data_IF_458687862907
#
_entry.id   IF_458687862907
#
_cell.length_a   1.000
_cell.length_b   1.000
_cell.length_c   1.000
_cell.angle_alpha   90.00
_cell.angle_beta   90.00
_cell.angle_gamma   90.00
#
_symmetry.space_group_name_H-M   'P 1'
#
loop_
_entity.id
_entity.type
_entity.pdbx_description
1 polymer ?
#
# COMPACT_ATOMS: atom_id res chain seq x y z
N UNK A 1 -1.48 12.19 -20.99
CA UNK A 1 -2.46 11.12 -20.44
C UNK A 1 -1.51 10.01 -19.14
N UNK A 2 -2.48 9.83 -18.73
CA UNK A 2 -2.22 8.88 -17.78
C UNK A 2 -2.94 7.18 -17.71
N UNK A 3 -1.99 6.16 -16.93
CA UNK A 3 -2.58 5.25 -16.97
C UNK A 3 -1.82 4.55 -15.66
N UNK A 4 -2.83 3.22 -14.75
CA UNK A 4 -2.62 3.08 -13.71
C UNK A 4 -2.46 1.66 -13.46
N UNK A 5 -1.56 1.05 -13.44
CA UNK A 5 -1.19 -0.83 -13.16
C UNK A 5 -1.02 -1.03 -11.49
N UNK A 6 -2.20 -1.90 -11.41
CA UNK A 6 -1.75 -2.16 -10.19
C UNK A 6 -1.07 -3.67 -10.00
N UNK A 7 0.34 -3.62 -9.49
CA UNK A 7 0.78 -4.70 -9.25
C UNK A 7 0.56 -6.07 -8.38
N UNK A 8 -0.61 -5.42 -7.51
CA UNK A 8 -0.63 -6.52 -6.49
C UNK A 8 -1.88 -7.76 -7.13
N UNK A 9 -1.96 -7.32 -8.29
CA UNK A 9 -3.05 -8.35 -9.22
C UNK A 9 -1.55 -9.33 -9.93
N UNK A 10 -0.72 -8.93 -9.71
CA UNK A 10 0.36 -9.38 -10.84
C UNK A 10 0.81 -10.47 -10.23
N UNK A 11 0.46 -11.94 -10.10
CA UNK A 11 1.26 -13.07 -9.55
C UNK A 11 2.36 -13.54 -10.61
N UNK A 12 2.35 -13.05 -12.16
CA UNK A 12 3.38 -13.75 -13.05
C UNK A 12 3.41 -13.06 -14.10
N UNK A 13 4.55 -13.13 -14.66
CA UNK A 13 4.98 -12.61 -16.11
C UNK A 13 4.26 -12.48 -17.27
N UNK A 14 3.20 -13.12 -17.19
CA UNK A 14 2.34 -13.49 -18.24
C UNK A 14 1.20 -12.86 -17.92
N UNK A 15 0.82 -12.72 -16.70
CA UNK A 15 -0.25 -11.52 -15.70
C UNK A 15 0.31 -10.16 -15.80
N UNK A 16 1.53 -9.85 -15.70
CA UNK A 16 1.82 -8.60 -15.41
C UNK A 16 1.36 -8.05 -17.27
N UNK A 17 1.55 -8.57 -18.41
CA UNK A 17 2.14 -8.80 -20.02
C UNK A 17 0.13 -8.04 -20.11
N UNK A 18 -0.75 -9.18 -19.81
CA UNK A 18 -1.87 -9.16 -20.25
C UNK A 18 -2.37 -8.15 -19.18
N UNK A 19 -2.53 -7.83 -17.86
CA UNK A 19 -3.12 -6.43 -17.27
C UNK A 19 -2.59 -5.33 -17.96
N UNK A 20 -1.05 -4.89 -17.60
CA UNK A 20 -0.60 -3.92 -18.66
C UNK A 20 -0.99 -3.51 -19.83
N UNK A 21 -1.31 -4.64 -20.68
CA UNK A 21 -1.96 -4.43 -22.16
C UNK A 21 -3.17 -3.87 -22.07
N UNK A 22 -3.82 -4.59 -21.12
CA UNK A 22 -5.33 -4.24 -21.00
C UNK A 22 -5.29 -2.61 -20.74
N UNK A 23 -4.07 -2.32 -19.47
CA UNK A 23 -4.48 -1.28 -19.72
C UNK A 23 -4.04 0.01 -20.49
N UNK A 24 -3.30 -0.36 -21.25
CA UNK A 24 -2.37 0.18 -22.33
C UNK A 24 -3.83 0.67 -23.28
N UNK A 25 -4.08 -0.55 -23.77
CA UNK A 25 -5.56 -0.58 -25.04
C UNK A 25 -6.44 0.23 -24.33
N UNK A 26 -6.91 0.21 -23.05
CA UNK A 26 -8.43 1.20 -22.50
C UNK A 26 -7.46 2.35 -22.58
N UNK A 27 -6.19 3.27 -22.43
CA UNK A 27 -5.81 4.26 -22.59
C UNK A 27 -6.23 4.56 -24.05
N UNK A 28 -5.66 3.34 -24.86
CA UNK A 28 -6.08 3.73 -26.70
C UNK A 28 -6.99 4.50 -26.98
N UNK A 29 -8.16 3.22 -26.25
CA UNK A 29 -9.55 3.34 -26.51
C UNK A 29 -9.80 4.76 -25.84
N UNK A 30 -9.73 5.74 -25.71
CA UNK A 30 -9.44 6.92 -24.95
C UNK A 30 -9.30 8.18 -25.73
N UNK A 31 -8.44 8.01 -26.45
CA UNK A 31 -7.46 8.18 -27.17
C UNK A 31 -7.88 8.47 -28.81
N UNK A 32 -8.43 7.23 -29.37
CA UNK A 32 -8.74 7.08 -31.22
C UNK A 32 -10.03 6.18 -30.57
N UNK A 33 -10.10 5.86 -32.21
CA UNK A 33 -11.63 4.92 -32.51
C UNK A 33 -10.53 3.06 -31.85
N UNK A 34 -11.68 2.24 -32.43
CA UNK A 34 -11.38 1.34 -31.63
C UNK A 34 -10.53 0.32 -32.52
N UNK A 35 -10.59 0.69 -33.85
CA UNK A 35 -10.17 0.10 -34.79
C UNK A 35 -8.32 0.00 -34.82
N UNK A 36 -8.60 1.02 -34.18
CA UNK A 36 -7.11 1.67 -34.08
C UNK A 36 -5.90 0.75 -33.24
N UNK A 37 -7.09 0.35 -32.54
CA UNK A 37 -6.20 -0.67 -31.11
C UNK A 37 -5.43 -1.79 -32.28
N UNK A 38 -5.85 -2.07 -32.85
CA UNK A 38 -5.03 -3.36 -33.70
C UNK A 38 -2.99 -3.18 -34.35
N UNK A 39 -3.26 -1.66 -34.65
CA UNK A 39 -2.01 -0.76 -34.89
C UNK A 39 -1.02 -0.99 -33.62
N UNK A 40 -1.58 -0.85 -33.23
CA UNK A 40 -0.44 -1.19 -31.55
C UNK A 40 -0.09 -2.90 -31.10
N UNK A 41 -1.38 -3.44 -31.84
CA UNK A 41 -0.56 -4.74 -30.83
C UNK A 41 -0.23 -5.99 -32.03
N UNK A 42 0.78 -6.51 -32.46
CA UNK A 42 1.57 -7.63 -33.41
C UNK A 42 1.33 -8.96 -32.60
N UNK A 43 2.13 -9.21 -31.74
CA UNK A 43 1.85 -10.72 -30.63
C UNK A 43 1.06 -10.71 -29.83
N UNK A 44 0.20 -9.68 -29.64
CA UNK A 44 -0.91 -9.85 -28.62
C UNK A 44 -2.37 -9.69 -29.88
N UNK A 45 -3.03 -10.32 -29.11
CA UNK A 45 -4.71 -10.31 -30.37
C UNK A 45 -5.40 -9.37 -29.03
N UNK A 46 -5.56 -8.18 -29.64
CA UNK A 46 -6.68 -7.40 -28.63
C UNK A 46 -7.77 -8.19 -28.57
N UNK A 47 -9.03 -8.42 -27.49
CA UNK A 47 -10.18 -8.34 -27.70
C UNK A 47 -10.91 -7.34 -26.88
N UNK A 48 -12.23 -7.25 -27.92
CA UNK A 48 -12.56 -5.92 -27.49
C UNK A 48 -14.39 -6.21 -26.95
N UNK A 49 -14.24 -6.41 -25.45
CA UNK A 49 -15.46 -6.66 -24.77
C UNK A 49 -16.43 -5.29 -24.31
N UNK A 50 -17.82 -5.21 -24.74
CA UNK A 50 -18.95 -4.45 -24.64
C UNK A 50 -19.59 -5.00 -23.64
N UNK A 51 -19.80 -3.71 -22.60
CA UNK A 51 -21.04 -4.42 -21.32
C UNK A 51 -21.79 -3.80 -21.59
N UNK A 52 -23.20 -4.52 -20.86
CA UNK A 52 -24.70 -4.19 -21.04
C UNK A 52 -24.51 -2.29 -20.96
N UNK A 53 -23.90 -2.24 -19.97
CA UNK A 53 -23.97 -0.57 -19.37
C UNK A 53 -23.17 0.43 -20.55
N UNK A 54 -22.47 0.00 -21.88
CA UNK A 54 -21.96 0.91 -22.71
C UNK A 54 -20.56 0.87 -22.61
N UNK A 55 -19.98 0.41 -21.06
CA UNK A 55 -18.44 0.53 -20.94
C UNK A 55 -17.66 -0.48 -22.31
N UNK A 56 -17.01 0.24 -22.66
CA UNK A 56 -15.62 -0.39 -23.50
C UNK A 56 -15.04 -0.99 -23.10
N UNK A 57 -14.15 -2.20 -23.24
CA UNK A 57 -12.95 -2.67 -22.27
C UNK A 57 -12.24 -3.71 -23.30
N UNK A 58 -10.24 -3.78 -23.28
CA UNK A 58 -10.06 -4.41 -23.73
C UNK A 58 -9.19 -5.25 -23.20
N UNK A 59 -9.36 -6.53 -23.70
CA UNK A 59 -8.83 -7.48 -22.97
C UNK A 59 -7.33 -8.19 -24.11
N UNK A 60 -6.68 -9.04 -23.78
CA UNK A 60 -5.88 -9.61 -24.94
C UNK A 60 -5.49 -11.24 -24.58
N UNK A 61 -5.65 -11.80 -26.09
CA UNK A 61 -4.72 -13.40 -26.02
C UNK A 61 -3.37 -13.44 -26.59
N UNK A 62 -2.37 -14.39 -26.16
CA UNK A 62 -1.07 -14.59 -26.51
C UNK A 62 -0.82 -15.97 -26.37
N UNK A 63 -0.01 -16.86 -26.51
CA UNK A 63 0.58 -18.05 -26.32
C UNK A 63 2.09 -17.48 -24.96
N UNK A 64 1.05 -18.43 -24.02
CA UNK A 64 1.37 -18.17 -22.69
C UNK A 64 2.90 -19.32 -22.53
N UNK A 65 3.29 -19.43 -23.69
CA UNK A 65 4.98 -20.09 -23.94
C UNK A 65 6.13 -19.45 -23.37
N UNK A 66 7.14 -19.96 -22.42
CA UNK A 66 8.25 -18.54 -22.25
C UNK A 66 8.55 -17.52 -23.38
N UNK A 67 8.95 -17.84 -24.81
CA UNK A 67 9.23 -17.32 -26.26
C UNK A 67 8.01 -16.35 -26.20
N UNK A 68 6.73 -16.64 -25.93
CA UNK A 68 6.09 -16.06 -26.17
C UNK A 68 5.61 -14.78 -25.07
N UNK A 69 5.63 -15.19 -23.83
CA UNK A 69 6.16 -14.52 -22.94
C UNK A 69 6.71 -13.04 -23.08
N UNK A 70 8.28 -13.47 -23.30
CA UNK A 70 9.12 -12.37 -23.68
C UNK A 70 8.99 -11.47 -24.48
N UNK A 71 8.15 -12.03 -26.07
CA UNK A 71 8.09 -10.98 -27.06
C UNK A 71 6.69 -10.10 -26.88
N UNK A 72 5.67 -10.54 -26.38
CA UNK A 72 4.60 -9.97 -25.92
C UNK A 72 5.13 -8.88 -24.84
N UNK A 73 5.87 -8.89 -23.50
CA UNK A 73 6.56 -8.08 -22.48
C UNK A 73 6.91 -7.30 -23.20
N UNK A 74 8.04 -7.52 -24.26
CA UNK A 74 8.70 -6.77 -24.98
C UNK A 74 8.02 -5.45 -25.82
N UNK A 75 6.74 -6.19 -26.18
CA UNK A 75 5.94 -4.93 -27.22
C UNK A 75 5.07 -4.47 -26.49
N UNK A 76 4.58 -4.97 -25.19
CA UNK A 76 3.79 -4.53 -24.49
C UNK A 76 4.45 -3.02 -23.24
N UNK A 77 6.11 -3.23 -23.44
CA UNK A 77 6.60 -2.53 -22.65
C UNK A 77 7.09 -1.24 -23.57
N UNK A 78 6.75 -1.42 -24.81
CA UNK A 78 7.37 -0.33 -25.92
C UNK A 78 6.11 0.83 -26.01
N UNK A 79 4.59 0.27 -26.01
CA UNK A 79 3.15 0.73 -25.84
C UNK A 79 3.24 1.87 -25.20
N UNK A 80 3.72 2.14 -24.57
CA UNK A 80 3.22 3.73 -24.03
C UNK A 80 4.54 4.55 -24.62
N UNK A 81 5.54 4.65 -24.99
CA UNK A 81 6.22 5.26 -26.21
C UNK A 81 5.57 5.73 -27.43
N UNK A 82 5.27 4.49 -27.86
CA UNK A 82 4.64 4.56 -29.25
C UNK A 82 3.26 5.34 -29.30
N UNK A 83 2.35 5.03 -28.25
CA UNK A 83 0.94 5.65 -27.51
C UNK A 83 1.76 7.33 -28.14
N UNK A 84 2.61 7.90 -27.02
CA UNK A 84 3.28 9.26 -26.60
C UNK A 84 3.31 9.70 -28.25
N UNK A 85 4.26 8.93 -29.08
CA UNK A 85 4.98 9.10 -30.49
C UNK A 85 3.59 9.85 -31.38
N UNK A 86 2.72 8.70 -31.56
CA UNK A 86 1.73 8.54 -32.05
C UNK A 86 0.23 9.72 -32.35
N UNK A 87 0.06 10.25 -30.98
CA UNK A 87 -0.23 10.82 -30.31
C UNK A 87 -0.03 12.39 -29.98
N UNK A 88 1.38 12.52 -30.12
CA UNK A 88 1.93 13.59 -29.50
C UNK A 88 1.64 14.84 -28.46
N UNK A 89 1.46 13.62 -27.23
CA UNK A 89 1.24 13.44 -26.04
C UNK A 89 1.80 13.33 -24.55
N UNK A 90 2.52 13.40 -23.66
CA UNK A 90 3.35 13.00 -22.75
C UNK A 90 2.61 11.93 -21.89
N UNK A 91 2.78 10.36 -21.38
CA UNK A 91 2.29 9.42 -21.49
C UNK A 91 2.76 9.20 -19.67
N UNK A 92 2.03 8.73 -18.47
CA UNK A 92 2.05 8.95 -17.83
C UNK A 92 1.52 7.36 -17.42
N UNK A 93 3.16 6.68 -16.81
CA UNK A 93 2.54 5.29 -16.06
C UNK A 93 2.59 4.98 -14.69
N UNK A 94 1.79 5.23 -14.16
CA UNK A 94 1.63 4.80 -12.47
C UNK A 94 1.75 3.13 -12.19
N UNK A 95 2.26 2.90 -11.76
CA UNK A 95 2.97 1.39 -11.12
C UNK A 95 2.02 1.63 -9.55
N UNK A 96 1.43 0.84 -9.26
CA UNK A 96 1.08 0.88 -7.55
C UNK A 96 1.31 -0.18 -7.21
N UNK A 97 1.94 0.07 -5.82
CA UNK A 97 2.61 -1.65 -5.09
C UNK A 97 3.65 -1.86 -6.26
N UNK A 98 4.33 -1.22 -6.18
CA UNK A 98 5.79 -1.53 -7.39
C UNK A 98 6.61 -2.96 -6.73
N UNK A 99 6.78 -2.46 -5.43
CA UNK A 99 7.31 -3.40 -4.64
C UNK A 99 7.02 -5.22 -5.49
N UNK A 100 6.12 -5.53 -5.62
CA UNK A 100 5.70 -6.66 -5.82
C UNK A 100 6.47 -7.40 -7.06
N UNK A 101 7.09 -6.26 -7.88
CA UNK A 101 7.64 -6.87 -9.01
C UNK A 101 8.37 -7.66 -8.62
N UNK A 102 9.35 -7.38 -7.40
CA UNK A 102 10.34 -8.52 -6.44
C UNK A 102 9.55 -10.14 -6.64
N UNK A 103 8.40 -10.02 -6.75
CA UNK A 103 7.70 -11.80 -6.46
C UNK A 103 7.63 -11.85 -7.91
N UNK A 104 8.23 -11.26 -9.31
CA UNK A 104 7.87 -12.18 -10.64
C UNK A 104 9.08 -12.51 -11.11
N UNK A 105 9.93 -13.23 -10.84
CA UNK A 105 11.28 -13.34 -10.57
C UNK A 105 12.17 -12.72 -9.93
N UNK A 106 11.71 -12.04 -9.17
CA UNK A 106 12.98 -11.03 -8.55
C UNK A 106 14.17 -10.39 -9.49
N UNK A 107 15.06 -9.83 -8.54
CA UNK A 107 16.08 -9.34 -9.82
C UNK A 107 16.44 -9.34 -11.44
N UNK A 108 15.78 -9.65 -11.51
CA UNK A 108 16.17 -10.66 -13.33
C UNK A 108 15.00 -9.66 -13.48
N UNK A 109 13.80 -9.66 -13.31
CA UNK A 109 12.52 -8.75 -13.98
C UNK A 109 12.78 -7.44 -13.87
N UNK A 110 13.09 -7.10 -12.82
CA UNK A 110 13.43 -5.64 -12.32
C UNK A 110 14.24 -5.32 -13.49
N UNK A 111 15.29 -5.80 -14.36
CA UNK A 111 16.28 -5.44 -14.88
C UNK A 111 16.02 -5.50 -16.19
N UNK A 112 14.88 -6.36 -16.58
CA UNK A 112 14.45 -6.32 -17.51
C UNK A 112 13.29 -4.97 -17.86
N UNK A 113 12.50 -4.72 -16.59
CA UNK A 113 11.98 -3.12 -17.12
C UNK A 113 12.47 -2.33 -17.32
N UNK A 114 13.41 -1.99 -15.97
CA UNK A 114 14.85 -0.96 -16.56
C UNK A 114 15.23 -1.10 -18.02
N UNK A 115 15.42 -1.96 -18.32
CA UNK A 115 15.87 -1.62 -19.85
C UNK A 115 15.15 -1.45 -20.79
N UNK A 116 13.74 -1.45 -20.87
CA UNK A 116 12.42 -0.51 -21.84
C UNK A 116 12.64 1.26 -21.20
N UNK A 117 12.21 1.32 -19.76
CA UNK A 117 11.90 2.52 -19.16
C UNK A 117 13.05 3.26 -19.48
N UNK A 118 14.20 2.98 -19.35
CA UNK A 118 15.81 4.42 -19.58
C UNK A 118 15.83 4.38 -20.85
N UNK A 119 15.19 4.01 -22.09
CA UNK A 119 14.92 4.45 -23.54
C UNK A 119 13.83 5.63 -23.53
N UNK A 120 12.60 5.96 -22.85
CA UNK A 120 11.53 6.41 -23.06
C UNK A 120 11.82 7.84 -22.50
N UNK A 121 11.32 8.58 -23.76
CA UNK A 121 11.46 10.06 -23.73
C UNK A 121 10.48 10.71 -23.38
N UNK A 122 9.12 10.39 -23.61
CA UNK A 122 7.92 10.94 -23.69
C UNK A 122 7.18 10.23 -22.39
N UNK A 123 7.66 9.30 -21.76
CA UNK A 123 7.03 8.61 -20.87
C UNK A 123 7.23 8.85 -19.78
N UNK A 124 6.44 9.68 -18.32
CA UNK A 124 6.87 9.82 -16.92
C UNK A 124 6.49 8.46 -16.06
N UNK A 125 7.56 7.91 -15.20
CA UNK A 125 6.94 6.36 -14.67
C UNK A 125 6.79 7.28 -12.93
N UNK A 126 5.68 6.65 -12.06
CA UNK A 126 5.41 7.05 -11.05
C UNK A 126 5.20 5.29 -10.25
N UNK A 127 6.40 5.50 -9.83
CA UNK A 127 6.71 4.14 -8.51
C UNK A 127 6.27 4.32 -7.35
N UNK A 128 4.66 3.83 -6.99
CA UNK A 128 4.22 3.57 -5.77
C UNK A 128 3.65 2.81 -4.98
N UNK A 129 3.63 2.41 -3.50
CA UNK A 129 3.48 1.22 -2.82
C UNK A 129 3.72 1.44 -1.33
N UNK A 130 3.33 0.45 -0.53
CA UNK A 130 3.08 1.06 0.75
C UNK A 130 4.38 0.48 1.90
N UNK A 131 4.68 -1.16 1.37
CA UNK A 131 6.24 -1.41 1.70
C UNK A 131 7.09 -0.20 1.35
N UNK A 132 7.05 0.72 2.36
CA UNK A 132 8.20 2.01 1.64
C UNK A 132 9.78 1.42 2.19
N UNK A 133 10.24 0.93 2.92
CA UNK A 133 11.36 0.32 3.18
C UNK A 133 11.83 -0.92 1.67
N UNK A 134 11.16 -1.55 1.06
CA UNK A 134 11.36 -2.18 0.19
C UNK A 134 11.35 -1.19 -1.23
N UNK A 135 10.15 -0.08 -1.04
CA UNK A 135 10.29 1.02 -2.62
C UNK A 135 11.65 1.48 -2.47
N UNK A 136 11.87 1.80 -1.23
CA UNK A 136 13.16 2.97 -1.33
C UNK A 136 14.45 2.04 -1.61
N UNK A 137 14.75 1.07 -0.84
CA UNK A 137 16.16 -0.26 -1.13
C UNK A 137 15.55 -0.44 -2.70
N UNK A 138 14.73 0.00 -3.41
CA UNK A 138 14.95 -0.82 -5.11
C UNK A 138 15.62 0.74 -5.64
N UNK A 139 15.43 1.90 -5.19
CA UNK A 139 15.95 2.91 -5.88
C UNK A 139 16.95 3.26 -5.41
N UNK A 140 17.45 2.94 -4.22
CA UNK A 140 18.54 3.71 -3.70
C UNK A 140 19.73 2.17 -3.45
N UNK A 141 19.65 0.86 -3.72
CA UNK A 141 20.64 0.48 -3.01
C UNK A 141 21.35 -0.26 -4.66
N UNK A 142 22.61 0.59 -4.63
CA UNK A 142 23.48 0.24 -6.13
C UNK A 142 23.29 -1.17 -6.63
N UNK A 143 23.38 -2.20 -6.08
CA UNK A 143 22.83 -3.48 -6.20
C UNK A 143 21.49 -3.95 -7.20
N UNK A 144 20.60 -3.09 -6.84
CA UNK A 144 19.26 -2.82 -7.47
C UNK A 144 19.32 -2.39 -8.64
N UNK A 145 18.28 -2.95 -9.79
CA UNK A 145 18.14 -2.65 -11.54
C UNK A 145 17.72 -0.93 -11.24
N UNK A 146 16.83 -0.55 -10.29
CA UNK A 146 15.92 0.65 -10.75
C UNK A 146 16.89 1.67 -9.46
N UNK A 147 18.61 1.41 -9.32
CA UNK A 147 19.20 2.57 -8.72
C UNK A 147 19.36 3.79 -9.56
N UNK A 148 18.79 4.90 -8.71
CA UNK A 148 19.37 6.24 -9.39
C UNK A 148 18.30 6.69 -10.44
N UNK A 149 17.32 5.85 -10.73
CA UNK A 149 16.45 5.50 -11.77
C UNK A 149 15.22 6.61 -11.74
N UNK A 150 14.75 6.67 -10.24
CA UNK A 150 13.51 7.69 -9.88
C UNK A 150 14.08 8.61 -8.54
N UNK A 151 13.34 9.87 -8.63
CA UNK A 151 13.46 10.49 -7.26
C UNK A 151 12.29 10.04 -5.66
N UNK A 152 12.86 10.18 -5.15
CA UNK A 152 12.17 9.66 -4.32
C UNK A 152 11.52 10.50 -3.80
N UNK A 153 9.86 10.78 -3.35
CA UNK A 153 9.10 11.61 -2.68
C UNK A 153 8.70 10.70 -1.42
N UNK A 154 8.47 10.95 -0.24
CA UNK A 154 8.29 10.47 1.01
C UNK A 154 6.94 11.18 1.32
N UNK A 155 5.78 10.12 1.23
CA UNK A 155 4.62 11.02 1.71
C UNK A 155 4.27 11.12 3.42
N UNK A 156 4.42 12.01 3.61
CA UNK A 156 3.93 12.27 5.24
C UNK A 156 2.71 12.13 5.34
N UNK A 157 2.24 12.22 6.90
CA UNK A 157 1.22 12.11 7.80
C UNK A 157 0.58 13.16 7.02
N UNK A 158 -1.19 12.95 7.01
CA UNK A 158 -1.63 14.67 6.94
C UNK A 158 -1.79 15.29 8.20
N UNK A 159 -1.95 16.71 7.91
CA UNK A 159 -1.69 17.18 9.73
C UNK A 159 -2.96 17.13 10.36
N UNK A 160 -2.69 16.79 11.91
CA UNK A 160 -3.40 16.40 12.95
C UNK A 160 -4.87 17.78 12.60
N UNK A 161 -4.39 18.67 12.92
CA UNK A 161 -5.43 19.72 12.42
C UNK A 161 -6.49 19.73 11.08
N UNK A 162 -6.10 19.04 9.79
CA UNK A 162 -6.54 18.91 8.75
C UNK A 162 -7.70 17.95 8.87
N UNK A 163 -7.16 16.44 9.77
CA UNK A 163 -7.93 15.80 10.17
C UNK A 163 -9.11 15.84 11.14
N UNK A 164 -8.76 17.02 12.03
CA UNK A 164 -9.61 17.18 12.76
C UNK A 164 -10.91 18.06 12.62
N UNK A 165 -10.18 19.12 11.17
CA UNK A 165 -11.31 19.34 10.66
C UNK A 165 -12.35 18.64 8.95
N UNK A 166 -11.77 17.65 9.03
CA UNK A 166 -12.21 16.73 8.30
C UNK A 166 -13.34 15.95 8.99
N UNK A 167 -12.87 15.13 10.20
CA UNK A 167 -13.99 14.72 11.12
C UNK A 167 -15.43 15.75 11.48
N UNK A 168 -14.81 16.83 12.17
CA UNK A 168 -15.82 18.16 12.16
C UNK A 168 -16.58 18.30 11.31
N UNK A 169 -16.10 18.30 9.69
CA UNK A 169 -16.97 18.41 8.42
C UNK A 169 -18.16 17.12 8.17
N UNK A 170 -17.22 16.38 8.18
CA UNK A 170 -18.32 14.53 8.18
C UNK A 170 -19.79 14.62 9.17
N UNK A 171 -18.96 14.86 10.59
CA UNK A 171 -19.82 14.82 11.22
C UNK A 171 -21.22 15.53 11.25
N UNK A 172 -21.00 17.41 11.01
CA UNK A 172 -21.87 18.48 10.95
C UNK A 172 -22.33 18.15 8.82
N UNK A 173 -22.13 17.56 8.15
CA UNK A 173 -22.40 16.99 6.51
C UNK A 173 -23.85 15.69 7.44
N UNK A 174 -24.08 15.01 8.65
CA UNK A 174 -24.93 14.56 8.62
C UNK A 174 -25.45 14.93 9.47
N UNK A 175 -25.37 16.25 10.12
CA UNK A 175 -26.62 16.90 10.99
C UNK A 175 -26.46 16.11 12.51
N UNK A 176 -24.94 16.07 12.81
CA UNK A 176 -24.18 15.60 13.99
C UNK A 176 -23.45 16.40 14.50
N UNK A 177 -23.03 16.68 15.82
CA UNK A 177 -22.16 18.03 16.29
C UNK A 177 -20.97 17.29 17.30
N UNK A 178 -19.91 17.52 16.79
CA UNK A 178 -18.97 17.11 17.50
C UNK A 178 -17.99 17.81 17.99
N UNK A 179 -17.48 17.95 18.88
CA UNK A 179 -16.50 18.96 19.88
C UNK A 179 -14.92 18.79 19.39
N UNK A 180 -14.61 19.80 19.50
CA UNK A 180 -12.82 20.05 18.90
C UNK A 180 -11.79 19.30 20.03
N UNK A 181 -12.14 19.16 20.87
CA UNK A 181 -11.33 17.67 21.97
C UNK A 181 -12.05 16.68 21.63
N UNK A 182 -13.09 16.56 21.24
CA UNK A 182 -13.71 14.84 20.67
C UNK A 182 -12.73 14.42 19.25
N UNK A 183 -13.19 15.13 18.18
CA UNK A 183 -12.39 15.30 17.01
C UNK A 183 -10.75 14.94 16.99
N UNK A 184 -10.36 15.82 17.89
CA UNK A 184 -8.69 15.83 18.29
C UNK A 184 -8.42 14.00 18.83
N UNK A 185 -9.32 13.89 20.01
CA UNK A 185 -9.15 12.37 20.51
C UNK A 185 -9.52 11.13 19.60
N UNK A 186 -10.12 11.48 18.92
CA UNK A 186 -10.30 10.12 17.67
C UNK A 186 -8.64 10.37 16.67
N UNK A 187 -8.44 11.79 16.16
CA UNK A 187 -7.38 11.85 15.50
C UNK A 187 -6.19 11.49 15.97
N UNK A 188 -5.92 11.81 17.74
CA UNK A 188 -4.78 10.77 18.21
C UNK A 188 -4.90 9.73 18.69
N UNK A 189 -6.31 8.84 18.84
CA UNK A 189 -6.10 7.75 19.59
C UNK A 189 -5.86 7.06 17.93
N UNK A 190 -6.26 7.42 16.71
CA UNK A 190 -5.45 6.69 15.34
C UNK A 190 -4.34 7.00 15.29
N UNK A 191 -3.64 7.79 15.84
CA UNK A 191 -2.09 8.65 15.48
C UNK A 191 -2.38 9.40 14.05
N UNK A 192 -3.36 9.80 13.70
CA UNK A 192 -3.26 10.61 12.72
C UNK A 192 -3.37 9.70 11.15
N UNK A 193 -3.57 8.68 11.37
CA UNK A 193 -3.62 7.64 10.07
C UNK A 193 -4.70 7.76 9.45
N UNK A 194 -5.03 8.10 7.78
CA UNK A 194 -6.39 8.54 7.77
C UNK A 194 -7.67 7.04 7.51
N UNK A 195 -6.71 6.38 7.22
CA UNK A 195 -7.70 5.10 7.84
C UNK A 195 -8.14 4.70 8.88
N UNK A 196 -7.51 4.84 9.86
CA UNK A 196 -7.82 4.35 11.33
C UNK A 196 -8.86 5.61 11.90
N UNK A 197 -8.08 7.23 11.64
CA UNK A 197 -9.32 8.26 12.04
C UNK A 197 -10.83 8.11 11.33
N UNK A 198 -10.88 7.74 9.93
CA UNK A 198 -11.84 6.64 9.58
C UNK A 198 -12.86 6.02 10.21
N UNK A 199 -11.81 5.13 10.49
CA UNK A 199 -12.69 3.46 11.09
C UNK A 199 -13.22 4.26 12.59
N UNK A 200 -12.87 4.72 13.48
CA UNK A 200 -12.92 5.00 14.69
C UNK A 200 -13.84 6.23 14.76
N UNK A 201 -14.06 7.19 14.00
CA UNK A 201 -14.98 8.04 13.49
C UNK A 201 -16.82 7.52 13.04
N UNK A 202 -15.64 6.53 12.54
CA UNK A 202 -16.96 6.32 11.72
C UNK A 202 -18.28 5.33 13.11
N UNK A 203 -17.53 4.59 13.99
CA UNK A 203 -18.06 3.81 14.92
C UNK A 203 -18.52 4.92 15.87
N UNK A 204 -17.96 5.97 16.42
CA UNK A 204 -18.54 7.05 16.90
C UNK A 204 -19.79 7.99 16.40
N UNK A 205 -19.71 8.15 14.91
CA UNK A 205 -21.02 8.61 14.36
C UNK A 205 -21.84 7.78 14.36
N UNK A 206 -21.87 6.49 14.40
CA UNK A 206 -22.91 4.92 14.00
C UNK A 206 -23.83 5.23 15.63
N UNK A 207 -22.68 5.65 16.57
CA UNK A 207 -23.37 5.41 17.90
C UNK A 207 -23.84 7.03 18.67
N UNK A 208 -23.25 7.69 17.85
CA UNK A 208 -23.51 9.37 18.24
C UNK A 208 -25.08 9.51 17.63
N UNK A 209 -25.94 10.32 18.33
CA UNK A 209 -27.63 10.30 18.03
C UNK A 209 -27.43 12.09 17.44
N UNK A 210 -27.28 12.93 18.12
CA UNK A 210 -26.91 14.15 17.49
C UNK A 210 -25.66 15.10 18.26
N UNK A 211 -25.49 14.51 19.42
CA UNK A 211 -23.84 15.09 19.73
C UNK A 211 -22.92 14.26 20.82
N UNK A 212 -21.96 14.00 20.02
CA UNK A 212 -20.87 13.29 20.75
C UNK A 212 -20.73 13.75 21.98
N UNK A 213 -20.51 12.35 22.84
CA UNK A 213 -20.52 12.55 24.20
C UNK A 213 -19.17 11.58 24.40
N UNK A 214 -18.09 11.64 25.23
CA UNK A 214 -16.77 11.50 25.74
C UNK A 214 -16.88 9.68 25.95
N UNK A 215 -18.02 9.28 26.20
CA UNK A 215 -18.52 7.95 26.36
C UNK A 215 -17.96 7.16 25.40
N UNK A 216 -19.01 7.71 24.44
CA UNK A 216 -19.26 7.18 23.07
C UNK A 216 -18.10 7.16 21.94
N UNK A 217 -17.41 8.13 22.68
CA UNK A 217 -15.18 7.87 22.13
C UNK A 217 -14.72 6.46 22.40
N UNK A 218 -15.10 6.50 24.10
CA UNK A 218 -14.99 5.12 24.49
C UNK A 218 -15.32 3.67 24.29
N UNK A 219 -16.68 3.96 24.37
CA UNK A 219 -17.18 2.92 23.97
C UNK A 219 -16.96 2.24 22.26
N UNK A 220 -16.97 3.54 21.68
CA UNK A 220 -16.45 2.90 20.03
C UNK A 220 -14.97 2.28 19.57
N UNK A 221 -14.69 2.28 20.53
CA UNK A 221 -13.01 2.35 20.99
C UNK A 221 -12.68 0.68 21.31
N UNK A 222 -13.82 0.45 22.53
CA UNK A 222 -13.80 -0.95 22.90
C UNK A 222 -14.51 -1.57 21.86
N UNK A 223 -15.31 -1.62 21.23
CA UNK A 223 -16.53 -1.72 20.16
C UNK A 223 -15.59 -2.25 19.32
N UNK A 224 -14.32 -1.54 18.44
CA UNK A 224 -13.53 -1.54 17.70
C UNK A 224 -12.49 -2.74 17.84
N UNK A 225 -11.74 -2.72 19.20
CA UNK A 225 -10.86 -3.64 19.64
C UNK A 225 -11.43 -4.86 19.96
N UNK A 226 -12.99 -5.21 20.19
CA UNK A 226 -13.48 -6.57 20.20
C UNK A 226 -13.60 -7.00 18.33
N UNK A 227 -14.40 -6.13 17.82
CA UNK A 227 -14.59 -6.47 16.26
C UNK A 227 -13.09 -7.15 15.97
N UNK A 228 -12.09 -6.48 15.96
CA UNK A 228 -10.94 -6.70 15.47
C UNK A 228 -10.40 -7.91 16.08
N UNK A 229 -10.40 -8.50 17.44
CA UNK A 229 -9.99 -9.39 18.70
C UNK A 229 -9.63 -10.40 17.39
N UNK A 230 -10.40 -11.23 17.23
CA UNK A 230 -9.93 -12.40 16.14
C UNK A 230 -8.95 -11.76 15.57
N UNK A 231 -8.85 -10.92 14.71
CA UNK A 231 -7.87 -10.86 13.78
C UNK A 231 -6.15 -10.66 13.98
N UNK A 232 -6.14 -9.75 15.78
CA UNK A 232 -5.41 -9.58 16.28
C UNK A 232 -4.85 -10.82 16.86
N UNK A 233 -5.32 -11.55 17.50
CA UNK A 233 -5.40 -12.97 17.92
C UNK A 233 -4.38 -13.59 16.50
N UNK A 234 -5.16 -14.25 15.50
CA UNK A 234 -4.55 -14.55 14.68
C UNK A 234 -3.01 -13.49 14.30
N UNK A 235 -2.84 -12.91 14.46
CA UNK A 235 -1.76 -11.94 14.41
C UNK A 235 -0.58 -12.34 15.36
N UNK A 236 -0.86 -12.33 16.75
CA UNK A 236 -0.17 -12.97 17.33
C UNK A 236 0.11 -14.80 17.32
N UNK A 237 -0.65 -15.25 17.00
CA UNK A 237 -0.63 -16.72 16.67
C UNK A 237 0.35 -17.37 15.80
N UNK A 238 0.27 -16.74 14.56
CA UNK A 238 1.04 -16.58 13.57
C UNK A 238 2.50 -16.04 13.49
N UNK A 239 2.82 -15.68 15.03
CA UNK A 239 3.92 -14.92 15.31
C UNK A 239 4.91 -16.07 16.00
N UNK A 240 6.07 -15.99 16.28
CA UNK A 240 6.84 -16.88 16.92
C UNK A 240 7.08 -16.34 18.50
N UNK A 241 7.70 -17.15 19.47
CA UNK A 241 7.48 -16.58 20.91
C UNK A 241 8.21 -15.12 20.94
N UNK A 242 9.31 -15.28 20.53
CA UNK A 242 9.96 -13.74 20.20
C UNK A 242 9.63 -12.50 19.64
N UNK A 243 9.29 -12.76 18.36
CA UNK A 243 8.55 -11.58 18.04
C UNK A 243 7.33 -11.25 18.52
N UNK A 244 6.63 -12.16 19.53
CA UNK A 244 5.63 -11.74 19.75
C UNK A 244 5.84 -10.81 21.70
N UNK A 245 6.81 -11.54 22.11
CA UNK A 245 8.01 -10.52 23.06
C UNK A 245 8.28 -9.51 22.36
N UNK A 246 8.62 -8.96 21.53
CA UNK A 246 8.81 -7.65 20.64
C UNK A 246 7.72 -7.03 20.42
N UNK A 247 6.42 -7.31 19.84
CA UNK A 247 5.18 -6.76 19.65
C UNK A 247 4.35 -6.35 21.08
N UNK A 248 4.63 -7.13 21.93
CA UNK A 248 3.95 -6.55 23.40
C UNK A 248 5.30 -5.44 23.78
N UNK A 249 6.17 -5.71 23.88
CA UNK A 249 7.28 -4.46 23.73
C UNK A 249 6.98 -3.30 23.20
N UNK A 250 6.73 -3.24 22.15
CA UNK A 250 6.69 -2.11 21.22
C UNK A 250 5.18 -1.54 21.28
N UNK A 251 4.24 -2.01 22.01
CA UNK A 251 3.35 -1.72 22.49
C UNK A 251 2.87 -1.00 23.80
N UNK A 252 4.20 -0.52 24.72
CA UNK A 252 4.52 -0.36 25.74
C UNK A 252 5.31 0.78 25.77
N UNK A 253 6.59 0.62 24.92
CA UNK A 253 7.95 1.60 25.04
C UNK A 253 8.46 1.62 23.44
N UNK A 254 8.82 2.64 23.14
CA UNK A 254 9.00 3.47 21.91
C UNK A 254 10.62 2.71 21.50
N UNK A 255 11.39 2.69 22.68
CA UNK A 255 12.97 2.30 22.78
C UNK A 255 12.82 0.72 23.31
N UNK A 256 13.09 0.25 22.09
CA UNK A 256 13.14 -1.40 22.83
C UNK A 256 14.66 -1.72 22.76
N UNK A 257 15.56 -1.16 22.47
CA UNK A 257 16.66 -2.04 23.02
C UNK A 257 17.59 -1.21 24.05
N UNK A 258 16.79 -0.26 24.45
CA UNK A 258 17.69 0.00 26.04
C UNK A 258 17.87 -1.35 27.25
N UNK A 259 18.72 -1.50 28.11
CA UNK A 259 19.17 -2.35 28.94
C UNK A 259 17.57 -2.97 29.95
N UNK A 260 17.15 -1.15 30.25
CA UNK A 260 15.91 -1.62 31.21
C UNK A 260 14.36 -2.44 30.68
N UNK A 261 14.37 -2.21 29.25
CA UNK A 261 13.43 -2.65 28.32
C UNK A 261 13.47 -3.88 28.20
N UNK A 262 14.94 -4.14 27.64
CA UNK A 262 14.99 -5.84 27.31
C UNK A 262 14.60 -6.73 28.90
N UNK A 263 14.94 -5.92 29.79
CA UNK A 263 14.72 -7.07 31.21
C UNK A 263 13.72 -7.00 31.68
N UNK A 264 12.87 -5.74 31.89
CA UNK A 264 11.12 -5.89 31.94
C UNK A 264 10.26 -6.54 30.93
N UNK A 265 10.70 -6.87 29.75
CA UNK A 265 10.17 -7.46 28.75
C UNK A 265 10.74 -8.40 29.19
N UNK A 266 11.56 -9.18 29.49
CA UNK A 266 12.37 -10.57 29.03
C UNK A 266 12.68 -10.98 27.52
N UNK A 267 13.01 -9.64 26.81
CA UNK A 267 13.52 -10.09 25.89
C UNK A 267 14.78 -10.83 25.50
N UNK A 268 14.99 -11.57 24.67
CA UNK A 268 16.19 -12.25 24.61
C UNK A 268 17.57 -11.66 24.11
N UNK A 269 18.93 -12.42 23.28
CA UNK A 269 19.21 -11.54 23.17
C UNK A 269 19.40 -10.31 22.01
N UNK A 270 20.11 -9.49 21.88
CA UNK A 270 19.59 -8.51 20.91
C UNK A 270 19.66 -8.71 19.28
N UNK A 271 20.67 -9.73 19.41
CA UNK A 271 20.50 -10.19 17.59
C UNK A 271 19.15 -11.05 17.61
N UNK A 272 18.65 -11.53 18.58
CA UNK A 272 17.54 -12.30 18.53
C UNK A 272 16.56 -11.27 18.22
N UNK A 273 16.30 -10.00 19.30
CA UNK A 273 15.22 -8.96 18.85
C UNK A 273 15.42 -8.41 17.84
N UNK A 274 16.49 -8.03 17.06
CA UNK A 274 16.51 -7.33 15.69
C UNK A 274 16.28 -8.11 14.63
N UNK A 275 16.87 -10.07 14.59
CA UNK A 275 15.75 -11.07 13.62
C UNK A 275 14.49 -10.64 13.97
N UNK A 276 13.73 -10.74 15.09
CA UNK A 276 12.10 -10.86 15.19
C UNK A 276 11.84 -9.24 14.33
N UNK A 277 12.58 -8.35 14.90
CA UNK A 277 12.03 -6.90 14.20
C UNK A 277 12.39 -7.06 12.46
N UNK A 278 13.16 -7.51 12.22
CA UNK A 278 13.15 -8.03 10.62
C UNK A 278 11.98 -8.50 10.03
N UNK A 279 11.66 -9.50 10.81
CA UNK A 279 10.64 -10.42 10.23
C UNK A 279 8.97 -9.44 10.22
N UNK A 280 9.40 -8.60 11.21
CA UNK A 280 8.06 -7.79 11.89
C UNK A 280 7.61 -6.66 11.11
N UNK A 281 9.00 -5.86 10.41
CA UNK A 281 8.82 -5.17 9.34
C UNK A 281 8.19 -5.66 8.27
N UNK A 282 9.07 -6.69 7.16
CA UNK A 282 8.33 -7.65 6.50
C UNK A 282 7.33 -7.98 6.19
N UNK A 283 6.80 -8.35 7.83
CA UNK A 283 5.12 -8.48 7.38
C UNK A 283 4.42 -7.36 7.72
N UNK A 284 4.83 -6.36 8.10
CA UNK A 284 4.07 -4.73 8.22
C UNK A 284 3.80 -4.63 9.15
N UNK A 285 3.78 -5.28 10.74
CA UNK A 285 3.20 -5.23 11.75
C UNK A 285 3.82 -4.28 12.55
N UNK A 286 5.04 -4.05 11.81
CA UNK A 286 6.17 -2.88 12.46
C UNK A 286 6.67 -1.68 11.42
N UNK A 287 6.14 -0.70 11.64
CA UNK A 287 7.02 0.69 10.87
C UNK A 287 8.55 0.92 11.75
N UNK A 288 9.54 1.24 10.56
CA UNK A 288 10.71 1.78 10.65
C UNK A 288 10.82 2.99 10.15
N UNK A 289 10.95 4.36 11.23
CA UNK A 289 11.50 5.50 11.05
C UNK A 289 12.35 6.04 11.92
N UNK A 290 13.18 6.89 10.98
CA UNK A 290 14.83 6.86 11.36
C UNK A 290 15.45 5.44 11.89
N UNK A 291 15.46 5.94 13.47
CA UNK A 291 15.93 4.71 14.15
C UNK A 291 14.73 4.11 15.23
N UNK A 292 13.56 4.42 15.45
CA UNK A 292 12.33 3.99 15.67
C UNK A 292 11.93 2.61 15.22
N UNK A 293 11.58 2.02 15.88
CA UNK A 293 10.62 0.88 15.43
C UNK A 293 9.37 1.35 16.13
N UNK A 294 8.15 1.27 15.80
CA UNK A 294 6.73 1.65 15.79
C UNK A 294 6.22 0.51 15.15
N UNK A 295 4.40 -0.04 16.31
CA UNK A 295 3.32 -0.94 15.58
C UNK A 295 2.95 -0.04 14.40
N UNK A 296 2.64 -0.68 13.47
CA UNK A 296 2.16 0.20 12.54
C UNK A 296 0.48 0.36 12.80
N UNK A 297 -0.13 -0.28 13.31
CA UNK A 297 -1.40 -0.48 13.45
C UNK A 297 -1.92 -0.09 14.63
N UNK A 298 -2.33 1.43 15.08
CA UNK A 298 -2.64 2.20 16.45
C UNK A 298 -3.50 1.52 17.47
N UNK A 299 -4.15 0.48 16.92
CA UNK A 299 -5.61 -0.62 17.67
C UNK A 299 -5.27 -1.47 18.23
N UNK A 300 -4.09 -2.35 17.15
CA UNK A 300 -3.39 -3.49 17.58
C UNK A 300 -2.35 -2.89 18.80
N UNK A 301 -1.31 -1.51 19.07
CA UNK A 301 -1.22 -1.10 20.56
C UNK A 301 -2.24 -1.29 21.49
N UNK A 302 -3.41 -0.73 21.40
CA UNK A 302 -4.32 -0.56 22.07
C UNK A 302 -4.76 -1.88 22.77
N UNK A 303 -4.93 -2.90 22.11
CA UNK A 303 -5.29 -4.06 22.12
C UNK A 303 -4.40 -5.06 23.01
N UNK A 304 -2.88 -5.05 22.59
CA UNK A 304 -1.63 -5.59 23.36
C UNK A 304 -1.86 -4.67 25.02
N UNK A 305 -2.14 -3.72 24.62
CA UNK A 305 -1.92 -3.16 26.29
C UNK A 305 -2.90 -3.79 27.16
N UNK A 306 -4.11 -3.98 26.83
CA UNK A 306 -5.61 -4.03 27.66
C UNK A 306 -4.95 -6.15 27.78
N UNK A 307 -4.32 -6.54 26.83
CA UNK A 307 -4.19 -8.26 27.07
C UNK A 307 -2.77 -8.35 28.43
N UNK A 308 -2.40 -7.18 28.19
CA UNK A 308 -1.14 -7.28 29.54
C UNK A 308 -1.67 -6.82 30.70
N UNK A 309 -2.97 -5.68 30.83
CA UNK A 309 -3.30 -5.53 31.76
C UNK A 309 -4.19 -6.61 32.70
N UNK A 310 -4.60 -7.32 31.91
CA UNK A 310 -5.68 -8.88 32.54
C UNK A 310 -4.70 -10.02 33.01
N UNK A 311 -3.16 -9.90 32.58
CA UNK A 311 -2.28 -10.64 33.32
C UNK A 311 -1.50 -10.38 34.43
N UNK A 312 -1.69 -9.25 35.26
CA UNK A 312 -0.89 -8.65 36.49
C UNK A 312 -2.27 -9.28 37.60
#
# INVERSE_FOLDING_TARGET
>A
VSCFLDMERVTSQAQFVEIYAQTLGNLILKLDRVEKIRDFFRSLIPKIDFSPTGEVSVSVEFAKTSSGIERCLSEVMDLPQKIAEKYRKKVVVVFDEFQEVTNLNGPSFEKTLRSFIQHHKDVCYIFMGSKTHLIIDMFNDPKRAFYRSATVYPLGNIPGKELEGYVEGRFAQSGKKITKSMAQKIVRKARGLPHYVQMLAWHVWERSEKEVREEEVNEAIHQLLRAQNELYRTWLDGSTLSQRAVLRALADEVEIFSQEVMTRHNLGAASTVQSALKALVWKGFVGKEESRYALSDPFFVLWLRLQNEGKE
#
